data_IF_517212791122
#
_entry.id   IF_517212791122
#
_cell.length_a   1.000
_cell.length_b   1.000
_cell.length_c   1.000
_cell.angle_alpha   90.00
_cell.angle_beta   90.00
_cell.angle_gamma   90.00
#
_symmetry.space_group_name_H-M   'P 1'
#
loop_
_entity.id
_entity.type
_entity.pdbx_description
1 polymer ?
#
# COMPACT_ATOMS: atom_id res chain seq x y z
N UNK A 1 11.51 -14.70 20.74
CA UNK A 1 10.56 -15.59 19.72
C UNK A 1 10.94 -14.58 18.19
N UNK A 2 9.86 -15.40 17.51
CA UNK A 2 9.51 -13.85 16.12
C UNK A 2 8.82 -13.27 16.17
N UNK A 3 7.97 -12.13 16.09
CA UNK A 3 7.50 -11.43 15.87
C UNK A 3 6.13 -11.75 14.48
N UNK A 4 5.25 -12.20 14.54
CA UNK A 4 4.29 -12.15 13.72
C UNK A 4 3.84 -11.03 13.29
N UNK A 5 3.91 -10.34 11.63
CA UNK A 5 3.40 -9.36 11.07
C UNK A 5 1.73 -9.63 10.99
N UNK A 6 1.39 -11.29 10.25
CA UNK A 6 -0.04 -10.95 10.07
C UNK A 6 -1.31 -10.77 10.52
N UNK A 7 -1.01 -11.83 12.58
CA UNK A 7 -1.94 -11.09 13.20
C UNK A 7 -1.96 -9.78 13.84
N UNK A 8 -0.40 -9.43 13.61
CA UNK A 8 -0.52 -8.01 13.71
C UNK A 8 -1.48 -6.99 12.83
N UNK A 9 -1.35 -7.11 11.00
CA UNK A 9 -1.51 -6.47 10.42
C UNK A 9 -3.40 -6.87 10.63
N UNK A 10 -3.80 -8.12 10.94
CA UNK A 10 -5.66 -8.28 10.72
C UNK A 10 -5.86 -7.79 12.18
N UNK A 11 -5.30 -7.20 13.43
CA UNK A 11 -5.94 -6.75 14.43
C UNK A 11 -5.63 -5.18 13.99
N UNK A 12 -4.66 -4.32 13.60
CA UNK A 12 -4.92 -3.20 13.30
C UNK A 12 -5.68 -2.85 12.27
N UNK A 13 -5.91 -3.59 10.92
CA UNK A 13 -7.16 -3.39 10.14
C UNK A 13 -8.48 -3.54 10.78
N UNK A 14 -9.05 -3.93 11.91
CA UNK A 14 -10.08 -3.95 12.69
C UNK A 14 -9.72 -2.61 13.97
N UNK A 15 -9.01 -1.93 14.07
CA UNK A 15 -8.49 -0.80 14.84
C UNK A 15 -8.59 0.21 14.24
N UNK A 16 -8.82 0.34 12.70
CA UNK A 16 -9.03 1.56 11.97
C UNK A 16 -7.74 1.95 11.37
N UNK A 17 -7.17 1.07 11.14
CA UNK A 17 -5.62 1.03 10.05
C UNK A 17 -6.21 0.80 8.74
N UNK A 18 -5.36 1.38 7.30
CA UNK A 18 -5.42 0.25 6.28
C UNK A 18 -3.86 -0.23 6.00
N UNK A 19 -3.39 0.49 6.60
CA UNK A 19 -1.34 0.05 7.19
C UNK A 19 -0.40 0.75 6.00
N UNK A 20 -1.01 1.55 5.22
CA UNK A 20 0.14 2.31 4.56
C UNK A 20 -0.10 3.93 5.24
N UNK A 21 -0.83 4.46 5.20
CA UNK A 21 -0.66 6.07 5.75
C UNK A 21 -1.28 6.04 7.37
N UNK A 22 -2.50 5.38 7.40
CA UNK A 22 -3.33 5.01 9.02
C UNK A 22 -2.37 4.48 9.38
N UNK A 23 -1.84 4.27 10.23
CA UNK A 23 -0.97 3.21 10.75
C UNK A 23 -0.80 3.18 12.29
N UNK A 24 -1.64 4.11 13.04
CA UNK A 24 -1.63 4.48 14.44
C UNK A 24 -1.58 2.94 15.12
N UNK A 25 -2.51 2.35 14.98
CA UNK A 25 -2.89 0.94 15.57
C UNK A 25 -1.49 -0.23 15.42
N UNK A 26 -1.26 -0.74 14.28
CA UNK A 26 -0.38 -1.37 14.02
C UNK A 26 1.11 -0.62 14.93
N UNK A 27 1.42 0.76 14.85
CA UNK A 27 2.76 1.18 15.45
C UNK A 27 2.34 1.11 17.35
N UNK A 28 1.41 1.43 17.53
CA UNK A 28 1.07 0.88 18.89
C UNK A 28 0.75 -0.49 19.07
N UNK A 29 0.43 -1.41 18.70
CA UNK A 29 0.83 -2.95 18.62
C UNK A 29 2.09 -3.71 18.35
N UNK A 30 2.54 -2.97 17.66
CA UNK A 30 4.38 -3.02 17.29
C UNK A 30 4.71 -2.77 18.71
N UNK A 31 5.12 -1.75 19.13
CA UNK A 31 5.55 -0.59 20.33
C UNK A 31 5.05 -1.17 21.59
N UNK A 32 3.95 -2.01 21.80
CA UNK A 32 3.55 -2.21 23.14
C UNK A 32 4.30 -4.22 22.91
N UNK A 33 4.60 -4.55 21.77
CA UNK A 33 4.93 -5.94 21.83
C UNK A 33 6.11 -6.09 22.20
N UNK A 34 6.91 -4.79 21.70
CA UNK A 34 8.48 -4.90 21.64
C UNK A 34 8.99 -4.15 22.89
N UNK A 35 7.79 -3.51 23.20
CA UNK A 35 8.60 -2.70 24.91
C UNK A 35 9.26 -3.40 25.40
N UNK A 36 8.71 -4.62 26.30
CA UNK A 36 9.31 -5.60 27.21
C UNK A 36 10.55 -6.33 26.45
N UNK A 37 10.65 -6.15 25.37
CA UNK A 37 12.06 -6.89 24.39
C UNK A 37 13.17 -5.59 24.46
N UNK A 38 12.88 -4.89 24.11
CA UNK A 38 13.81 -3.17 24.45
C UNK A 38 14.19 -3.30 25.19
N UNK A 39 13.25 -3.41 26.99
CA UNK A 39 13.90 -2.72 28.24
C UNK A 39 14.84 -3.69 28.66
N UNK A 40 14.75 -5.33 28.11
CA UNK A 40 15.65 -6.34 28.71
C UNK A 40 16.96 -6.29 27.78
N UNK A 41 16.80 -5.86 26.33
CA UNK A 41 18.10 -5.93 25.60
C UNK A 41 18.89 -4.52 25.38
N UNK A 42 18.71 -3.37 25.97
CA UNK A 42 19.34 -2.21 26.14
C UNK A 42 19.50 -2.11 27.35
N UNK A 43 21.04 -1.99 27.95
CA UNK A 43 21.19 -1.98 29.20
C UNK A 43 20.94 -0.60 30.17
N UNK A 44 21.13 0.39 29.03
CA UNK A 44 20.58 1.91 29.37
C UNK A 44 19.24 2.59 29.27
N UNK A 45 18.51 2.46 29.86
CA UNK A 45 17.41 2.72 30.53
C UNK A 45 16.62 3.95 29.68
N UNK A 46 17.56 4.85 29.52
CA UNK A 46 17.57 6.24 28.62
C UNK A 46 17.03 6.08 27.48
N UNK A 47 18.03 4.88 26.82
CA UNK A 47 18.19 4.78 25.27
C UNK A 47 16.84 3.67 24.80
N UNK A 48 16.56 3.00 25.94
CA UNK A 48 14.99 2.77 25.64
C UNK A 48 14.17 2.96 25.53
N UNK A 49 13.87 4.50 26.31
CA UNK A 49 13.24 5.30 26.61
C UNK A 49 13.02 5.94 25.26
N UNK A 50 14.35 6.64 24.68
CA UNK A 50 14.43 7.50 23.65
C UNK A 50 13.73 6.46 22.44
N UNK A 51 13.73 5.14 22.40
CA UNK A 51 13.04 4.26 20.93
C UNK A 51 11.60 4.31 21.41
N UNK A 52 11.07 4.06 22.57
CA UNK A 52 9.77 3.86 22.85
C UNK A 52 9.38 5.46 22.38
N UNK A 53 9.78 6.55 22.68
CA UNK A 53 9.49 7.50 22.81
C UNK A 53 9.22 7.93 20.79
N UNK A 54 10.22 7.58 20.47
CA UNK A 54 10.31 8.00 18.93
C UNK A 54 9.14 6.71 18.43
N UNK A 55 8.57 5.93 18.32
CA UNK A 55 7.57 4.60 18.75
C UNK A 55 6.28 5.23 18.61
N UNK A 56 6.20 6.77 19.70
CA UNK A 56 4.82 7.39 19.74
C UNK A 56 4.77 8.51 19.39
N UNK A 57 5.68 8.58 18.95
CA UNK A 57 6.02 10.06 17.83
C UNK A 57 5.54 10.16 16.39
N UNK A 58 6.45 8.80 16.35
CA UNK A 58 6.30 8.57 14.78
C UNK A 58 5.70 7.20 14.20
N UNK A 59 4.35 7.89 13.83
CA UNK A 59 3.04 6.52 13.77
C UNK A 59 4.04 5.73 12.56
N UNK A 60 4.61 6.20 11.68
CA UNK A 60 4.85 5.38 10.04
C UNK A 60 6.10 4.23 10.35
N UNK A 61 6.88 4.09 11.86
CA UNK A 61 7.20 3.42 11.77
C UNK A 61 7.33 2.43 11.53
N UNK A 62 6.27 1.59 11.18
CA UNK A 62 5.77 0.22 11.60
C UNK A 62 5.77 0.16 9.84
N UNK A 63 5.73 0.69 8.42
CA UNK A 63 5.46 0.91 7.35
C UNK A 63 6.18 0.29 6.57
N UNK A 64 7.96 0.42 7.46
CA UNK A 64 9.13 -0.33 6.22
C UNK A 64 8.60 -2.13 7.05
N UNK A 65 8.40 -2.55 7.76
CA UNK A 65 8.11 -3.77 8.25
C UNK A 65 6.91 -4.28 7.49
N UNK A 66 5.79 -3.83 7.28
CA UNK A 66 4.74 -3.69 6.71
C UNK A 66 5.21 -4.20 4.80
N UNK A 67 5.62 -2.94 4.23
CA UNK A 67 6.42 -3.14 3.00
C UNK A 67 7.41 -4.59 3.04
N UNK A 68 8.15 -4.79 3.78
CA UNK A 68 8.99 -6.19 3.53
C UNK A 68 7.91 -6.92 3.63
N UNK A 69 7.22 -7.33 4.65
CA UNK A 69 5.93 -8.92 4.75
C UNK A 69 5.54 -8.45 3.87
N UNK A 70 4.50 -7.92 3.08
CA UNK A 70 4.25 -7.59 1.92
C UNK A 70 4.66 -8.16 0.58
N UNK A 71 5.84 -7.55 0.58
CA UNK A 71 6.93 -8.35 -0.47
C UNK A 71 7.00 -9.87 -0.60
N UNK A 72 7.39 -9.87 0.65
CA UNK A 72 7.31 -11.62 1.27
C UNK A 72 6.59 -12.55 1.19
N UNK A 73 5.31 -11.86 0.75
CA UNK A 73 3.75 -12.57 0.69
C UNK A 73 3.93 -12.77 -0.95
N UNK A 74 4.13 -11.62 -1.74
CA UNK A 74 3.93 -11.58 -3.29
C UNK A 74 5.07 -12.15 -4.19
N UNK A 75 6.20 -12.35 -3.25
CA UNK A 75 7.05 -12.84 -3.89
C UNK A 75 7.08 -14.42 -3.85
N UNK A 76 6.61 -14.92 -3.14
CA UNK A 76 5.86 -16.20 -2.53
C UNK A 76 4.61 -16.69 -3.62
N UNK A 77 3.68 -15.80 -4.49
CA UNK A 77 3.06 -15.27 -5.62
C UNK A 77 3.59 -15.62 -6.46
N UNK A 78 4.94 -15.13 -6.86
CA UNK A 78 5.69 -14.52 -8.43
C UNK A 78 6.23 -15.67 -8.89
N UNK A 79 6.61 -15.79 -10.36
CA UNK A 79 7.24 -17.08 -11.30
C UNK A 79 6.37 -18.09 -11.58
N UNK A 80 4.93 -17.73 -11.19
CA UNK A 80 3.68 -18.80 -11.26
C UNK A 80 3.29 -19.02 -12.88
N UNK A 81 3.77 -20.17 -13.57
CA UNK A 81 3.46 -19.90 -14.78
C UNK A 81 2.03 -19.54 -15.48
N UNK A 82 2.06 -18.94 -16.38
CA UNK A 82 0.34 -18.56 -16.92
C UNK A 82 -0.40 -18.00 -15.68
N UNK A 83 0.19 -17.47 -14.69
CA UNK A 83 -0.39 -16.41 -13.79
C UNK A 83 -0.36 -15.20 -13.90
N UNK A 84 -1.80 -14.58 -14.20
CA UNK A 84 -1.90 -12.88 -14.72
C UNK A 84 -2.17 -12.13 -13.61
N UNK A 85 -1.80 -12.71 -12.55
CA UNK A 85 -1.43 -11.94 -10.74
C UNK A 85 -0.56 -10.69 -11.04
N UNK A 86 -0.85 -9.55 -10.40
CA UNK A 86 0.57 -8.45 -10.30
C UNK A 86 1.18 -8.93 -8.70
N UNK A 87 2.14 -8.54 -8.88
CA UNK A 87 3.10 -9.26 -7.35
C UNK A 87 4.27 -8.18 -7.53
N UNK A 88 3.89 -6.88 -7.98
CA UNK A 88 4.90 -6.04 -7.91
C UNK A 88 4.01 -4.09 -8.25
N UNK A 89 4.00 -3.25 -7.82
CA UNK A 89 3.75 -2.34 -8.39
C UNK A 89 4.73 -0.97 -7.70
N UNK A 90 5.84 -0.43 -7.97
CA UNK A 90 6.74 0.17 -7.79
C UNK A 90 6.43 1.71 -8.07
N UNK A 91 7.42 2.35 -8.05
CA UNK A 91 7.07 4.05 -8.26
C UNK A 91 8.55 5.04 -8.02
N UNK A 92 8.46 5.39 -8.64
CA UNK A 92 10.20 6.61 -8.86
C UNK A 92 9.92 7.95 -9.02
N UNK A 93 8.72 8.54 -9.05
CA UNK A 93 8.51 9.69 -9.51
C UNK A 93 8.18 10.68 -10.89
N UNK A 94 9.14 9.02 -11.62
CA UNK A 94 9.09 9.33 -13.27
C UNK A 94 8.19 8.30 -14.18
N UNK A 95 8.53 7.06 -13.01
CA UNK A 95 7.59 6.01 -14.15
C UNK A 95 7.10 5.21 -12.67
N UNK A 96 5.99 4.70 -13.32
CA UNK A 96 5.08 3.38 -12.42
C UNK A 96 5.15 1.97 -12.73
N UNK A 97 6.03 1.29 -12.47
CA UNK A 97 5.81 0.16 -12.97
C UNK A 97 5.12 -1.17 -12.47
N UNK A 98 5.05 -1.93 -13.27
CA UNK A 98 4.13 -3.75 -12.48
C UNK A 98 4.83 -4.42 -13.27
N UNK A 99 4.84 -5.52 -12.14
CA UNK A 99 5.19 -6.98 -12.39
C UNK A 99 4.85 -8.14 -12.46
N UNK A 100 4.47 -9.39 -13.05
CA UNK A 100 3.11 -9.91 -13.36
C UNK A 100 3.85 -11.61 -13.06
N UNK A 101 3.15 -12.32 -12.00
CA UNK A 101 3.70 -13.93 -11.86
C UNK A 101 3.89 -14.73 -13.26
N UNK A 102 3.02 -14.84 -14.01
CA UNK A 102 3.28 -15.04 -15.12
C UNK A 102 4.25 -14.54 -16.30
N UNK A 103 4.93 -13.90 -15.96
CA UNK A 103 6.21 -12.48 -16.91
C UNK A 103 7.19 -12.35 -16.12
N UNK A 104 7.83 -13.06 -15.40
CA UNK A 104 8.95 -13.36 -14.42
C UNK A 104 9.34 -11.96 -13.92
N UNK A 105 10.75 -11.48 -14.59
CA UNK A 105 11.47 -9.97 -13.89
C UNK A 105 11.10 -9.02 -14.81
N UNK A 106 10.74 -9.20 -15.85
CA UNK A 106 9.94 -8.21 -16.66
C UNK A 106 9.62 -7.19 -15.98
N UNK A 107 9.02 -5.58 -15.95
CA UNK A 107 8.55 -4.59 -15.57
C UNK A 107 7.95 -4.05 -16.92
N UNK A 108 6.65 -3.82 -16.61
CA UNK A 108 5.71 -3.10 -17.57
C UNK A 108 5.65 -1.39 -17.35
N UNK A 109 6.04 -0.54 -17.52
CA UNK A 109 5.93 0.97 -16.90
C UNK A 109 5.06 1.69 -17.98
N UNK A 110 4.64 3.12 -17.36
CA UNK A 110 4.29 3.77 -18.05
C UNK A 110 4.18 5.40 -17.17
N UNK A 111 3.81 6.38 -17.12
CA UNK A 111 4.50 7.89 -16.58
C UNK A 111 3.70 7.82 -15.27
N UNK A 112 4.22 8.10 -14.27
CA UNK A 112 4.03 8.05 -12.71
C UNK A 112 2.87 9.34 -12.91
N UNK A 113 2.00 9.39 -11.77
CA UNK A 113 0.46 9.89 -12.10
C UNK A 113 1.11 11.42 -10.84
N UNK A 114 0.54 12.35 -11.16
CA UNK A 114 0.24 13.24 -9.92
C UNK A 114 -0.51 13.03 -8.90
N UNK A 115 -0.44 13.18 -7.84
CA UNK A 115 -1.17 12.26 -6.40
C UNK A 115 -2.39 13.50 -6.24
N UNK A 116 -3.42 12.67 -6.32
CA UNK A 116 -5.05 13.81 -5.75
C UNK A 116 -5.32 13.39 -4.65
N UNK A 117 -5.07 14.69 -3.52
CA UNK A 117 -5.99 14.47 -2.50
C UNK A 117 -5.88 15.64 -1.81
N UNK A 118 -5.51 15.92 -0.15
CA UNK A 118 -5.51 17.45 0.45
C UNK A 118 -4.05 17.61 0.41
N UNK A 119 -3.73 19.06 0.54
CA UNK A 119 -2.51 19.52 0.69
C UNK A 119 -2.23 19.97 2.06
N UNK A 120 -0.68 20.33 2.50
CA UNK A 120 -0.88 20.55 3.87
C UNK A 120 -0.88 22.55 3.81
N UNK A 121 -1.05 23.60 4.35
CA UNK A 121 -1.64 24.80 4.67
C UNK A 121 -0.20 25.16 3.99
N UNK A 122 -0.17 26.08 2.52
CA UNK A 122 0.76 26.88 1.71
C UNK A 122 1.53 25.75 1.10
N UNK A 123 0.65 24.56 0.67
CA UNK A 123 1.64 24.05 -0.81
C UNK A 123 -0.07 23.76 -1.73
N UNK A 124 0.48 23.02 -2.65
CA UNK A 124 -1.02 22.58 -3.77
C UNK A 124 -0.10 21.46 -4.73
N UNK A 125 -1.26 20.92 -5.76
CA UNK A 125 -0.68 19.95 -6.14
C UNK A 125 0.19 20.29 -6.82
N UNK A 126 0.74 21.70 -7.34
CA UNK A 126 1.81 21.95 -8.00
C UNK A 126 3.15 21.80 -7.33
N UNK A 127 3.31 21.99 -6.22
CA UNK A 127 4.16 21.78 -5.34
C UNK A 127 4.64 19.92 -4.97
N UNK A 128 3.83 19.13 -5.56
CA UNK A 128 3.75 17.45 -5.52
C UNK A 128 4.59 17.24 -6.51
N UNK A 129 5.83 15.97 -6.14
CA UNK A 129 6.04 14.96 -7.00
C UNK A 129 5.20 13.92 -7.19
N UNK A 130 4.97 13.69 -8.59
CA UNK A 130 4.40 12.64 -8.90
C UNK A 130 4.61 11.27 -8.14
N UNK A 131 4.13 10.24 -8.45
CA UNK A 131 4.01 9.09 -7.57
C UNK A 131 5.59 8.56 -7.22
N UNK A 132 5.20 8.30 -6.31
CA UNK A 132 7.07 7.81 -5.46
C UNK A 132 7.27 6.97 -4.76
N UNK A 133 7.83 5.88 -4.98
CA UNK A 133 8.10 4.97 -3.51
C UNK A 133 7.52 3.57 -3.97
N UNK A 134 8.45 2.75 -3.35
CA UNK A 134 8.02 0.85 -3.31
C UNK A 134 6.75 0.65 -2.63
N UNK A 135 6.19 1.63 -1.52
CA UNK A 135 5.35 0.99 -0.98
C UNK A 135 4.02 0.86 -1.52
N UNK A 136 3.92 1.27 -2.31
CA UNK A 136 2.49 0.50 -3.48
C UNK A 136 2.27 -1.29 -3.59
N UNK A 137 3.72 -1.85 -2.93
CA UNK A 137 3.67 -3.26 -2.72
C UNK A 137 2.56 -3.58 -1.55
N UNK A 138 2.26 -2.63 -0.60
CA UNK A 138 1.26 -2.65 -0.07
C UNK A 138 -0.27 -2.70 -0.16
N UNK A 139 -0.61 -1.97 -1.09
CA UNK A 139 -1.39 -2.15 -2.10
C UNK A 139 -1.73 -3.25 -3.16
N UNK A 140 -0.34 -3.70 -3.08
CA UNK A 140 -0.60 -4.96 -4.35
C UNK A 140 -0.65 -6.23 -3.27
N UNK A 141 -0.79 -5.98 -2.30
CA UNK A 141 -1.16 -7.29 -1.08
C UNK A 141 -2.09 -7.16 -1.10
N UNK A 142 -3.50 -6.31 -1.22
CA UNK A 142 -4.64 -5.62 -0.73
C UNK A 142 -4.76 -5.10 0.11
N UNK A 143 -3.71 -4.66 1.13
CA UNK A 143 -3.62 -3.17 2.42
C UNK A 143 -3.79 -1.96 1.50
N UNK A 144 -3.45 -0.97 2.24
CA UNK A 144 -3.56 0.46 1.81
C UNK A 144 -4.40 0.98 1.21
N UNK A 145 -4.70 1.67 0.34
CA UNK A 145 -5.95 2.41 -0.77
C UNK A 145 -7.02 1.38 -0.94
N UNK A 146 -6.27 -0.14 -1.14
CA UNK A 146 -7.45 -1.51 -1.26
C UNK A 146 -7.88 -1.83 0.19
N UNK A 147 -7.87 -1.73 0.71
CA UNK A 147 -8.15 -1.61 2.32
C UNK A 147 -8.84 -0.81 2.97
N UNK A 148 -8.89 0.81 2.12
CA UNK A 148 -9.37 2.16 2.84
C UNK A 148 -10.44 1.84 3.72
N UNK A 149 -11.36 0.89 3.15
CA UNK A 149 -12.91 1.03 3.89
C UNK A 149 -12.17 0.65 5.45
N UNK A 150 -11.24 -0.10 5.72
CA UNK A 150 -10.95 -0.52 7.42
C UNK A 150 -10.81 1.28 7.72
N UNK A 151 -10.17 1.90 7.48
CA UNK A 151 -10.06 3.83 7.91
C UNK A 151 -10.98 4.38 7.21
N UNK A 152 -11.63 4.45 7.18
CA UNK A 152 -13.25 5.23 6.96
C UNK A 152 -12.63 7.05 7.18
N UNK A 153 -11.81 7.40 8.37
CA UNK A 153 -11.21 8.38 8.44
C UNK A 153 -10.48 9.10 7.83
N UNK A 154 -9.46 8.00 7.37
CA UNK A 154 -8.45 8.30 6.27
C UNK A 154 -8.59 9.16 4.98
N UNK A 155 -9.41 8.24 4.48
CA UNK A 155 -10.16 9.43 3.00
C UNK A 155 -10.33 11.00 3.29
N UNK A 156 -9.84 11.99 2.77
CA UNK A 156 -9.53 12.89 2.15
C UNK A 156 -11.21 14.06 2.38
N UNK A 157 -11.30 15.08 3.28
CA UNK A 157 -11.98 15.87 3.04
C UNK A 157 -13.02 16.18 1.95
N UNK A 158 -11.71 16.08 0.96
CA UNK A 158 -12.64 16.44 -0.57
C UNK A 158 -13.20 15.02 -0.72
N UNK A 159 -13.30 13.93 -0.43
CA UNK A 159 -13.98 12.86 -1.23
C UNK A 159 -15.38 12.77 -0.67
N UNK A 160 -15.90 12.14 -1.36
CA UNK A 160 -17.51 11.97 -1.25
C UNK A 160 -17.36 11.33 0.07
N UNK A 161 -18.89 11.41 0.87
CA UNK A 161 -19.18 10.24 2.07
C UNK A 161 -19.41 8.65 1.84
N UNK A 162 -18.50 8.17 1.66
CA UNK A 162 -18.36 6.56 2.02
C UNK A 162 -17.14 6.31 0.53
N UNK A 163 -16.87 7.38 0.30
CA UNK A 163 -15.72 7.06 -0.59
C UNK A 163 -15.05 5.77 -0.45
N UNK A 164 -14.08 5.49 1.16
CA UNK A 164 -13.40 4.54 1.25
C UNK A 164 -14.02 3.34 0.80
N UNK A 165 -15.31 2.98 1.15
CA UNK A 165 -16.14 1.61 0.98
C UNK A 165 -16.17 1.75 -0.77
N UNK A 166 -16.24 2.73 -1.31
CA UNK A 166 -16.31 2.80 -2.98
C UNK A 166 -15.17 1.99 -3.61
N UNK A 167 -14.14 2.47 -2.80
CA UNK A 167 -12.61 2.63 -3.22
C UNK A 167 -12.57 0.92 -3.11
N UNK A 168 -12.56 0.53 -1.75
CA UNK A 168 -12.18 -1.31 -1.77
C UNK A 168 -13.15 -2.22 -2.93
N UNK A 169 -14.49 -1.64 -2.60
CA UNK A 169 -15.40 -1.94 -3.68
C UNK A 169 -14.92 -2.48 -5.12
N UNK A 170 -13.93 -1.32 -5.74
CA UNK A 170 -13.77 -1.40 -7.31
C UNK A 170 -13.14 -2.22 -7.00
N UNK A 171 -11.95 -2.47 -5.87
CA UNK A 171 -10.78 -3.27 -5.61
C UNK A 171 -11.06 -4.87 -5.83
N UNK A 172 -12.35 -4.78 -5.61
CA UNK A 172 -13.11 -6.48 -5.73
C UNK A 172 -13.37 -7.20 -7.19
N UNK A 173 -13.22 -5.65 -7.79
CA UNK A 173 -13.63 -6.24 -9.44
C UNK A 173 -12.47 -6.25 -10.20
N UNK A 174 -11.48 -5.80 -9.82
CA UNK A 174 -10.12 -6.35 -10.21
C UNK A 174 -8.89 -7.46 -9.86
N UNK A 175 -9.54 -7.86 -8.76
CA UNK A 175 -9.32 -8.74 -7.67
C UNK A 175 -9.84 -10.19 -7.20
N UNK A 176 -9.01 -11.23 -7.66
CA UNK A 176 -9.35 -12.71 -7.43
C UNK A 176 -9.64 -13.05 -6.82
N UNK A 177 -9.77 -12.62 -5.16
CA UNK A 177 -10.09 -13.04 -4.04
C UNK A 177 -10.48 -12.06 -2.91
N UNK A 178 -11.39 -12.29 -1.91
CA UNK A 178 -11.52 -11.79 -0.54
C UNK A 178 -10.96 -12.36 0.17
N UNK A 179 -9.73 -12.00 1.00
CA UNK A 179 -8.89 -12.70 2.23
C UNK A 179 -9.60 -12.35 3.36
N UNK A 180 -9.93 -13.50 4.28
CA UNK A 180 -10.52 -13.59 4.78
C UNK A 180 -9.51 -13.75 6.25
N UNK A 181 -8.43 -13.98 6.31
CA UNK A 181 -7.44 -13.49 7.27
C UNK A 181 -7.33 -12.23 7.00
N UNK A 182 -7.95 -11.09 6.63
CA UNK A 182 -7.88 -10.03 6.87
C UNK A 182 -9.36 -9.07 7.37
N UNK A 183 -9.99 -8.80 8.14
CA UNK A 183 -11.47 -8.65 7.60
C UNK A 183 -11.22 -7.35 7.99
N UNK A 184 -12.46 -6.44 6.93
CA UNK A 184 -12.60 -5.17 6.96
C UNK A 184 -13.94 -5.21 8.02
N UNK A 185 -14.01 -4.57 8.79
CA UNK A 185 -15.19 -4.67 10.13
C UNK A 185 -16.39 -3.69 9.26
N UNK A 186 -16.06 -2.14 8.72
CA UNK A 186 -17.24 -1.35 7.77
C UNK A 186 -17.70 -1.93 6.74
N UNK A 187 -17.19 -3.12 5.89
CA UNK A 187 -18.05 -3.91 5.00
C UNK A 187 -18.28 -5.20 5.48
N UNK A 188 -19.01 -5.24 6.26
CA UNK A 188 -18.78 -6.94 7.26
C UNK A 188 -18.69 -7.54 7.69
N UNK A 189 -16.91 -7.71 7.60
CA UNK A 189 -16.02 -8.66 7.57
C UNK A 189 -15.61 -8.77 6.78
N UNK A 190 -16.12 -8.63 5.74
CA UNK A 190 -15.44 -8.96 4.38
C UNK A 190 -13.75 -8.85 4.01
N UNK A 191 -13.09 -10.06 3.26
CA UNK A 191 -11.77 -9.82 3.54
C UNK A 191 -11.30 -8.94 2.65
N UNK A 192 -10.11 -8.30 2.89
CA UNK A 192 -9.52 -7.52 1.79
C UNK A 192 -9.52 -8.17 0.57
N UNK A 193 -9.05 -7.29 -0.86
CA UNK A 193 -9.12 -7.26 -2.42
C UNK A 193 -7.82 -8.02 -2.64
N UNK A 194 -7.53 -9.58 -2.93
CA UNK A 194 -6.45 -9.85 -3.40
C UNK A 194 -5.89 -10.34 -4.49
N UNK A 195 -4.92 -10.02 -4.93
CA UNK A 195 -4.49 -10.97 -6.52
C UNK A 195 -4.94 -10.03 -7.36
N UNK A 196 -4.51 -9.04 -7.64
CA UNK A 196 -5.13 -7.79 -8.74
C UNK A 196 -4.49 -8.63 -9.95
N UNK A 197 -5.44 -8.13 -10.65
CA UNK A 197 -4.92 -9.33 -12.21
C UNK A 197 -5.78 -8.49 -13.61
N UNK A 198 -4.53 -8.63 -14.57
CA UNK A 198 -4.44 -7.77 -15.10
C UNK A 198 -5.08 -7.89 -16.47
N UNK A 199 -5.75 -8.84 -16.85
CA UNK A 199 -6.81 -8.79 -17.49
C UNK A 199 -8.10 -7.99 -17.00
N UNK A 200 -8.57 -8.35 -15.78
CA UNK A 200 -9.66 -7.31 -15.14
C UNK A 200 -9.78 -6.10 -15.09
N UNK A 201 -8.04 -6.03 -14.63
CA UNK A 201 -7.85 -4.32 -14.80
C UNK A 201 -8.27 -3.90 -16.23
N UNK A 202 -7.95 -4.38 -17.44
CA UNK A 202 -8.12 -3.71 -19.20
C UNK A 202 -9.74 -4.07 -18.84
N UNK A 203 -9.99 -4.88 -18.81
CA UNK A 203 -11.01 -5.55 -19.49
C UNK A 203 -12.53 -4.42 -18.77
N UNK A 204 -12.52 -4.36 -17.10
CA UNK A 204 -13.40 -3.22 -16.29
C UNK A 204 -12.67 -1.63 -16.47
N UNK A 205 -11.47 -1.62 -17.20
CA UNK A 205 -11.17 0.47 -17.05
C UNK A 205 -10.63 0.02 -15.98
N UNK A 206 -11.16 -0.40 -14.85
CA UNK A 206 -10.36 -0.23 -13.23
C UNK A 206 -9.25 -0.38 -12.57
N UNK A 207 -8.42 0.63 -12.19
CA UNK A 207 -7.26 0.77 -12.32
C UNK A 207 -6.92 0.82 -10.72
N UNK A 208 -5.82 0.03 -10.34
CA UNK A 208 -5.76 -0.01 -8.55
C UNK A 208 -5.07 1.19 -8.59
N UNK A 209 -6.01 1.38 -6.76
CA UNK A 209 -5.48 2.62 -5.89
C UNK A 209 -4.47 2.54 -4.96
N UNK A 210 -3.63 3.65 -4.86
CA UNK A 210 -2.24 4.05 -4.09
C UNK A 210 -3.09 4.95 -3.20
N UNK A 211 -2.74 4.34 -1.96
CA UNK A 211 -2.92 5.77 -1.06
C UNK A 211 -1.59 6.01 -0.68
N UNK A 212 -1.12 6.91 -0.70
CA UNK A 212 0.10 7.87 -1.08
C UNK A 212 0.47 9.18 0.27
N UNK A 213 1.58 9.05 0.76
CA UNK A 213 1.83 10.45 0.93
C UNK A 213 2.80 11.04 -0.34
N UNK A 214 2.81 12.60 -0.31
CA UNK A 214 3.29 13.39 -1.58
C UNK A 214 3.99 14.33 -0.48
N UNK A 215 5.50 13.83 -1.61
CA UNK A 215 7.06 14.83 -1.42
C UNK A 215 6.95 15.93 -2.01
N UNK A 216 7.42 16.81 -1.50
CA UNK A 216 8.10 18.03 -2.85
C UNK A 216 8.54 17.92 -4.15
N UNK A 217 8.37 18.55 -5.05
CA UNK A 217 8.44 18.23 -6.34
C UNK A 217 10.34 18.13 -6.16
N UNK A 218 10.63 19.41 -5.26
CA UNK A 218 12.12 19.75 -5.56
C UNK A 218 13.01 18.91 -4.62
N UNK A 219 13.67 18.45 -4.73
CA UNK A 219 14.68 17.71 -3.32
C UNK A 219 15.11 19.14 -2.36
N UNK A 220 14.58 18.38 -1.15
CA UNK A 220 15.27 19.11 0.01
C UNK A 220 14.49 20.60 0.35
N UNK A 221 13.72 20.97 -0.13
CA UNK A 221 12.54 22.10 -0.09
C UNK A 221 11.76 22.17 1.25
N UNK A 222 11.62 20.92 1.35
CA UNK A 222 10.72 20.45 2.91
C UNK A 222 11.29 19.20 3.20
N UNK A 223 11.15 18.84 4.51
CA UNK A 223 11.65 17.99 5.17
C UNK A 223 10.24 17.17 4.85
N UNK A 224 10.03 16.15 4.79
CA UNK A 224 8.64 14.93 5.00
C UNK A 224 7.87 15.51 4.16
N UNK A 225 6.56 15.19 4.45
CA UNK A 225 4.74 15.15 3.67
C UNK A 225 5.04 16.80 3.44
N UNK A 226 4.25 16.91 2.27
CA UNK A 226 3.77 17.91 2.41
C UNK A 226 2.04 17.87 1.65
N UNK A 227 1.07 16.34 1.97
CA UNK A 227 0.21 16.46 1.63
C UNK A 227 -0.45 14.54 1.61
N UNK A 228 -1.07 14.69 1.01
CA UNK A 228 -1.51 12.64 1.50
C UNK A 228 -2.80 12.82 0.13
N UNK A 229 -2.77 11.58 -0.38
CA UNK A 229 -3.81 11.21 -1.31
C UNK A 229 -3.61 9.91 -2.43
N UNK A 230 -4.79 10.26 -3.39
CA UNK A 230 -4.87 8.88 -4.19
C UNK A 230 -4.29 9.17 -5.40
N UNK A 231 -3.34 8.19 -6.16
CA UNK A 231 -2.99 7.61 -6.81
C UNK A 231 -3.50 6.81 -7.84
N UNK A 232 -2.80 6.02 -9.36
CA UNK A 232 -3.34 5.30 -9.78
C UNK A 232 -2.37 5.02 -10.89
N UNK A 233 -1.82 3.49 -10.41
CA UNK A 233 -0.65 3.27 -11.47
C UNK A 233 -1.36 3.26 -13.28
N UNK A 234 -0.76 3.63 -14.20
CA UNK A 234 -1.15 4.20 -15.78
C UNK A 234 -1.58 3.10 -16.36
N UNK A 235 -2.65 2.74 -17.06
CA UNK A 235 -3.60 1.98 -17.64
C UNK A 235 -2.38 1.45 -18.80
N UNK A 236 -1.63 1.70 -19.30
CA UNK A 236 -0.29 1.96 -19.92
C UNK A 236 0.13 0.41 -19.67
N UNK A 237 0.78 0.65 -18.45
CA UNK A 237 1.64 -0.92 -17.99
C UNK A 237 1.00 -1.87 -17.76
N UNK A 238 -0.24 -1.94 -17.29
CA UNK A 238 -1.50 -2.96 -18.09
C UNK A 238 -1.46 -3.49 -19.02
N UNK A 239 -1.93 -2.75 -20.03
CA UNK A 239 -2.17 -3.05 -21.17
C UNK A 239 -0.71 -3.28 -22.15
N UNK A 240 0.33 -2.98 -21.85
CA UNK A 240 1.67 -3.52 -22.06
C UNK A 240 2.23 -5.28 -21.42
N UNK A 241 1.67 -5.13 -20.19
CA UNK A 241 1.64 -6.88 -19.53
C UNK A 241 0.84 -7.48 -20.52
N UNK A 242 -0.51 -7.59 -20.61
CA UNK A 242 -1.85 -8.24 -20.93
C UNK A 242 -1.11 -8.57 -22.44
N UNK A 243 -0.34 -7.57 -23.05
CA UNK A 243 -0.10 -7.83 -24.55
C UNK A 243 1.13 -9.25 -24.52
N UNK A 244 2.06 -8.80 -23.64
CA UNK A 244 3.16 -9.89 -23.49
C UNK A 244 2.82 -11.14 -22.88
N UNK A 245 1.67 -11.24 -22.07
CA UNK A 245 1.07 -12.00 -21.47
C UNK A 245 0.23 -13.01 -22.60
N UNK A 246 -0.22 -12.83 -23.77
CA UNK A 246 -0.95 -13.05 -25.03
C UNK A 246 0.44 -13.73 -25.79
N UNK A 247 1.52 -12.81 -25.97
CA UNK A 247 2.41 -13.20 -27.05
C UNK A 247 3.43 -14.29 -26.03
N UNK A 248 2.98 -14.53 -25.13
CA UNK A 248 4.09 -15.57 -24.07
C UNK A 248 2.93 -17.12 -24.66
N UNK A 249 1.71 -17.12 -23.84
CA UNK A 249 0.64 -18.42 -23.66
C UNK A 249 -0.42 -18.24 -24.83
N UNK A 250 -0.57 -17.60 -25.18
CA UNK A 250 -1.64 -17.64 -26.82
C UNK A 250 -1.59 -17.54 -27.80
N UNK A 251 -0.56 -17.63 -28.43
CA UNK A 251 -0.10 -17.09 -29.85
C UNK A 251 0.96 -18.81 -29.92
#
# INVERSE_FOLDING_TARGET
GKLELKPLWARALTMGDELHNRVSAGTSLFARTMAPHLVRAVADASAAAEVLEYLADFDLAIVPLTMAGCKAILDAAHGIEASTVVTAIARNGVEVGIRVSGLGDRWFVGPAQPVKGTYHPGFTEADGCPDLGDSAIIETAGFGGCAIAAAPTHVTVADEPGAAAAYTREMYEITLAKNSSYPIPTLGFQGIPTGIEIRRVVETGILPIVDTPVAHREPGRVRGVIGFGMSRPPMEAFVKALTAFGDRYLS
#
